data_IF_156673527822
#
_entry.id   IF_156673527822
#
_cell.length_a   1.000
_cell.length_b   1.000
_cell.length_c   1.000
_cell.angle_alpha   90.00
_cell.angle_beta   90.00
_cell.angle_gamma   90.00
#
_symmetry.space_group_name_H-M   'P 1'
#
loop_
_entity.id
_entity.type
_entity.pdbx_description
1 polymer ?
#
# COMPACT_ATOMS: atom_id res chain seq x y z
N UNK A 1 -37.24 19.08 -24.12
CA UNK A 1 -37.80 17.98 -24.24
C UNK A 1 -36.15 17.41 -25.61
N UNK A 2 -35.46 17.04 -25.11
CA UNK A 2 -34.48 16.54 -25.54
C UNK A 2 -34.11 14.98 -24.97
N UNK A 3 -34.96 13.90 -25.55
CA UNK A 3 -34.14 12.51 -24.89
C UNK A 3 -33.26 12.34 -26.17
N UNK A 4 -32.06 12.75 -25.26
CA UNK A 4 -30.63 11.55 -25.65
C UNK A 4 -31.04 10.58 -25.40
N UNK A 5 -31.04 9.68 -27.03
CA UNK A 5 -31.33 8.44 -27.12
C UNK A 5 -30.68 7.49 -26.37
N UNK A 6 -30.36 6.53 -25.46
CA UNK A 6 -29.10 5.70 -25.22
C UNK A 6 -29.28 4.43 -26.14
N UNK A 7 -27.97 4.97 -27.03
CA UNK A 7 -28.18 4.05 -28.14
C UNK A 7 -28.23 2.50 -27.59
N UNK A 8 -29.20 2.07 -27.97
CA UNK A 8 -29.47 0.50 -28.08
C UNK A 8 -27.88 -0.69 -28.45
N UNK A 9 -27.54 -0.68 -27.44
CA UNK A 9 -26.17 -1.57 -27.72
C UNK A 9 -26.73 -2.90 -28.17
N UNK A 10 -26.79 -3.33 -29.69
CA UNK A 10 -27.15 -4.04 -30.42
C UNK A 10 -26.45 -5.42 -30.26
N UNK A 11 -27.43 -6.71 -29.34
CA UNK A 11 -26.46 -7.36 -28.56
C UNK A 11 -26.30 -8.42 -30.32
N UNK A 12 -27.03 -8.19 -31.31
CA UNK A 12 -26.37 -8.65 -32.63
C UNK A 12 -25.03 -8.59 -33.40
N UNK A 13 -24.33 -7.62 -33.19
CA UNK A 13 -23.42 -7.39 -34.08
C UNK A 13 -21.70 -8.23 -33.69
N UNK A 14 -22.14 -8.62 -32.54
CA UNK A 14 -21.24 -9.42 -31.89
C UNK A 14 -21.32 -11.03 -32.97
N UNK A 15 -20.55 -11.73 -34.12
CA UNK A 15 -20.30 -12.57 -34.25
C UNK A 15 -19.74 -13.43 -33.11
N UNK A 16 -19.90 -15.00 -32.92
CA UNK A 16 -19.29 -15.92 -32.01
C UNK A 16 -18.36 -15.64 -32.15
N UNK A 17 -17.58 -15.59 -30.84
CA UNK A 17 -16.12 -15.95 -30.93
C UNK A 17 -15.71 -16.51 -31.83
N UNK A 18 -16.24 -17.86 -31.44
CA UNK A 18 -15.69 -18.85 -32.61
C UNK A 18 -15.50 -18.25 -34.28
N UNK A 19 -16.75 -17.93 -34.48
CA UNK A 19 -16.42 -17.48 -36.04
C UNK A 19 -15.37 -16.36 -36.32
N UNK A 20 -15.20 -15.56 -35.31
CA UNK A 20 -13.91 -14.61 -35.93
C UNK A 20 -12.54 -15.12 -35.49
N UNK A 21 -12.71 -16.29 -34.91
CA UNK A 21 -11.60 -17.24 -34.83
C UNK A 21 -11.23 -18.54 -35.81
N UNK A 22 -12.34 -18.24 -36.35
CA UNK A 22 -12.25 -19.33 -37.80
C UNK A 22 -12.36 -18.46 -38.99
N UNK A 23 -11.89 -17.15 -38.93
CA UNK A 23 -11.60 -16.00 -39.89
C UNK A 23 -10.05 -16.26 -40.47
N UNK A 24 -8.70 -16.42 -39.81
CA UNK A 24 -7.73 -16.59 -39.86
C UNK A 24 -6.54 -17.67 -38.46
N UNK A 25 -5.77 -17.83 -39.21
CA UNK A 25 -4.81 -18.60 -38.42
C UNK A 25 -4.34 -18.05 -37.37
N UNK A 26 -3.51 -16.76 -38.11
CA UNK A 26 -3.14 -15.56 -37.03
C UNK A 26 -4.08 -15.61 -35.78
N UNK A 27 -5.52 -14.88 -35.78
CA UNK A 27 -6.32 -14.81 -34.79
C UNK A 27 -6.43 -16.23 -34.09
N UNK A 28 -6.38 -17.63 -34.38
CA UNK A 28 -6.44 -19.01 -33.73
C UNK A 28 -5.00 -18.95 -33.18
N UNK A 29 -3.70 -18.71 -33.06
CA UNK A 29 -2.38 -18.80 -33.11
C UNK A 29 -2.64 -17.52 -32.03
N UNK A 30 -3.14 -16.55 -32.18
CA UNK A 30 -3.35 -15.17 -31.02
C UNK A 30 -4.05 -15.80 -29.45
N UNK A 31 -5.19 -16.60 -30.24
CA UNK A 31 -6.18 -16.69 -29.30
C UNK A 31 -5.35 -18.21 -27.91
N UNK A 32 -4.82 -19.28 -29.15
CA UNK A 32 -3.60 -20.18 -28.30
C UNK A 32 -2.98 -19.72 -27.44
N UNK A 33 -1.98 -18.36 -28.09
CA UNK A 33 -0.90 -17.79 -26.91
C UNK A 33 -2.04 -16.91 -25.95
N UNK A 34 -3.28 -16.18 -25.98
CA UNK A 34 -3.88 -16.24 -24.41
C UNK A 34 -4.32 -16.78 -23.48
N UNK A 35 -5.17 -18.28 -23.77
CA UNK A 35 -4.70 -19.19 -23.55
C UNK A 35 -3.83 -19.88 -22.24
N UNK A 36 -2.80 -19.66 -23.25
CA UNK A 36 -1.23 -20.09 -22.48
C UNK A 36 -1.09 -19.12 -21.54
N UNK A 37 -0.72 -17.86 -21.68
CA UNK A 37 -0.89 -16.66 -21.06
C UNK A 37 -1.14 -16.80 -19.54
N UNK A 38 -2.59 -17.07 -20.37
CA UNK A 38 -3.77 -17.14 -18.93
C UNK A 38 -3.36 -18.12 -17.78
N UNK A 39 -2.78 -19.46 -18.51
CA UNK A 39 -1.97 -20.90 -17.74
C UNK A 39 -0.70 -20.40 -16.74
N UNK A 40 -0.33 -19.99 -17.88
CA UNK A 40 1.69 -18.94 -16.87
C UNK A 40 0.98 -18.27 -15.56
N UNK A 41 0.43 -17.25 -16.06
CA UNK A 41 -0.22 -16.39 -15.18
C UNK A 41 -0.47 -16.68 -14.17
N UNK A 42 -1.65 -17.88 -13.93
CA UNK A 42 -2.31 -18.67 -12.82
C UNK A 42 -0.87 -19.13 -12.25
N UNK A 43 -0.02 -19.81 -12.73
CA UNK A 43 1.44 -20.52 -12.11
C UNK A 43 2.26 -19.75 -11.58
N UNK A 44 2.44 -18.29 -11.91
CA UNK A 44 3.50 -17.35 -11.26
C UNK A 44 3.00 -16.31 -10.27
N UNK A 45 1.55 -16.44 -10.36
CA UNK A 45 0.48 -15.88 -9.64
C UNK A 45 0.59 -16.94 -8.29
N UNK A 46 0.38 -17.94 -8.60
CA UNK A 46 0.11 -19.09 -7.43
C UNK A 46 1.25 -19.11 -6.35
N UNK A 47 2.53 -19.09 -7.16
CA UNK A 47 3.92 -19.31 -6.51
C UNK A 47 4.06 -18.02 -5.92
N UNK A 48 4.30 -16.81 -6.41
CA UNK A 48 4.30 -15.62 -6.02
C UNK A 48 3.41 -15.22 -5.12
N UNK A 49 2.37 -15.35 -5.01
CA UNK A 49 1.67 -15.36 -3.49
C UNK A 49 1.65 -15.76 -2.44
N UNK A 50 2.06 -17.42 -2.95
CA UNK A 50 2.10 -18.27 -1.57
C UNK A 50 4.17 -17.06 -1.29
N UNK A 51 5.22 -17.51 -1.96
CA UNK A 51 6.38 -16.98 -0.96
C UNK A 51 5.77 -15.12 -0.74
N UNK A 52 5.16 -14.27 -0.99
CA UNK A 52 4.76 -12.96 -0.58
C UNK A 52 4.57 -13.59 1.23
N UNK A 53 3.72 -14.85 0.65
CA UNK A 53 2.67 -15.13 2.31
C UNK A 53 3.77 -15.46 3.41
N UNK A 54 4.84 -16.23 3.27
CA UNK A 54 5.82 -16.60 3.53
C UNK A 54 7.00 -15.29 4.50
N UNK A 55 6.96 -14.81 4.03
CA UNK A 55 7.91 -13.45 3.64
C UNK A 55 7.67 -13.02 5.06
N UNK A 56 8.80 -12.38 5.88
CA UNK A 56 8.47 -11.15 7.17
C UNK A 56 7.85 -10.06 6.93
N UNK A 57 7.87 -9.69 5.29
CA UNK A 57 7.24 -8.61 5.14
C UNK A 57 5.93 -8.62 5.03
N UNK A 58 5.21 -10.22 5.01
CA UNK A 58 3.45 -10.12 5.15
C UNK A 58 3.18 -9.64 6.69
N UNK A 59 3.93 -9.34 7.50
CA UNK A 59 3.46 -9.51 8.99
C UNK A 59 3.62 -8.08 9.43
N UNK A 60 5.29 -7.72 8.96
CA UNK A 60 5.50 -6.53 9.45
C UNK A 60 4.83 -4.74 8.95
N UNK A 61 4.27 -5.33 7.93
CA UNK A 61 3.44 -4.28 6.53
C UNK A 61 2.52 -5.20 5.55
N UNK A 62 1.20 -5.61 6.30
CA UNK A 62 0.43 -6.42 6.03
C UNK A 62 -0.67 -5.70 4.92
N UNK A 63 -0.61 -4.46 4.70
CA UNK A 63 -1.67 -3.26 3.79
C UNK A 63 -0.92 -3.51 3.08
N UNK A 64 0.48 -3.41 2.76
CA UNK A 64 1.29 -3.32 1.45
C UNK A 64 1.47 -4.44 0.45
N UNK A 65 1.76 -5.51 1.38
CA UNK A 65 1.60 -7.47 1.55
C UNK A 65 0.17 -7.52 0.48
N UNK A 66 -0.73 -7.13 0.92
CA UNK A 66 -2.14 -7.60 0.62
C UNK A 66 -2.23 -6.17 -0.89
N UNK A 67 -1.80 -5.54 -0.80
CA UNK A 67 -2.17 -4.40 -1.89
C UNK A 67 -1.18 -5.09 -3.22
N UNK A 68 0.67 -5.42 -3.14
CA UNK A 68 1.08 -5.60 -3.55
C UNK A 68 0.56 -7.23 -4.33
N UNK A 69 -0.04 -8.30 -3.72
CA UNK A 69 -0.47 -9.39 -3.94
C UNK A 69 -1.96 -8.88 -4.93
N UNK A 70 -2.61 -8.35 -4.67
CA UNK A 70 -4.06 -7.81 -5.27
C UNK A 70 -3.27 -7.18 -6.47
N UNK A 71 -3.09 -6.45 -6.65
CA UNK A 71 -1.98 -5.91 -8.32
C UNK A 71 -1.04 -7.03 -9.20
N UNK A 72 -0.90 -7.54 -8.39
CA UNK A 72 0.19 -8.64 -9.39
C UNK A 72 -0.34 -8.97 -10.93
N UNK A 73 -1.57 -9.86 -10.39
CA UNK A 73 -2.12 -10.64 -10.95
C UNK A 73 -3.16 -9.91 -12.12
N UNK A 74 -3.72 -8.58 -12.04
CA UNK A 74 -4.21 -7.30 -13.15
C UNK A 74 -3.01 -6.38 -13.67
N UNK A 75 -2.00 -6.32 -13.30
CA UNK A 75 -0.53 -6.44 -14.13
C UNK A 75 -0.24 -7.08 -14.84
N UNK A 76 -0.12 -8.33 -14.71
CA UNK A 76 0.12 -9.50 -15.80
C UNK A 76 -0.77 -9.81 -17.04
N UNK A 77 -1.79 -9.66 -16.24
CA UNK A 77 -3.00 -9.77 -17.38
C UNK A 77 -3.36 -8.50 -18.22
N UNK A 78 -3.17 -7.30 -17.96
CA UNK A 78 -2.76 -6.19 -18.81
C UNK A 78 -1.77 -6.38 -19.46
N UNK A 79 -0.59 -6.95 -19.20
CA UNK A 79 0.74 -7.17 -20.09
C UNK A 79 0.50 -7.89 -20.85
N UNK A 80 -0.15 -8.93 -20.83
CA UNK A 80 -0.61 -10.52 -21.70
C UNK A 80 -2.02 -9.40 -22.68
N UNK A 81 -2.69 -9.34 -22.34
CA UNK A 81 -3.60 -8.61 -23.63
C UNK A 81 -3.01 -7.52 -24.04
N UNK A 82 -2.03 -6.43 -23.89
CA UNK A 82 -1.04 -5.60 -24.44
C UNK A 82 -0.45 -6.48 -25.82
N UNK A 83 -0.10 -7.34 -25.07
CA UNK A 83 1.12 -8.48 -26.22
C UNK A 83 0.07 -8.66 -27.61
N UNK A 84 -0.55 -9.40 -26.76
CA UNK A 84 -1.23 -10.22 -28.48
C UNK A 84 -2.17 -9.16 -28.43
N UNK A 85 -2.38 -7.82 -28.17
CA UNK A 85 -2.63 -6.72 -29.08
C UNK A 85 -1.92 -6.31 -29.96
N UNK A 86 -0.60 -6.18 -29.53
CA UNK A 86 0.61 -5.78 -30.72
C UNK A 86 1.01 -6.73 -31.75
N UNK A 87 0.70 -8.24 -31.53
CA UNK A 87 0.73 -9.50 -31.82
C UNK A 87 0.23 -9.36 -33.20
N UNK A 88 -1.52 -9.28 -33.41
CA UNK A 88 -2.45 -9.08 -34.15
C UNK A 88 -2.73 -7.66 -34.79
N UNK A 89 -1.83 -6.37 -34.47
CA UNK A 89 -1.33 -5.30 -35.13
C UNK A 89 -0.37 -6.04 -36.12
N UNK A 90 0.84 -6.67 -35.05
CA UNK A 90 1.80 -6.71 -36.40
C UNK A 90 1.68 -8.32 -37.11
N UNK A 91 0.95 -8.77 -37.19
CA UNK A 91 0.55 -10.04 -38.12
C UNK A 91 -0.57 -9.77 -39.27
N UNK A 92 -1.85 -9.12 -38.62
CA UNK A 92 -2.84 -8.98 -39.28
C UNK A 92 -3.08 -7.66 -40.15
N UNK A 93 -2.52 -6.82 -39.56
CA UNK A 93 -2.67 -5.09 -40.15
C UNK A 93 -1.99 -4.88 -41.30
N UNK A 94 -0.51 -5.49 -40.99
CA UNK A 94 1.00 -5.77 -42.15
C UNK A 94 0.34 -6.68 -43.08
N UNK A 95 -0.46 -7.81 -43.46
CA UNK A 95 -1.19 -8.35 -43.99
C UNK A 95 -2.45 -7.72 -45.27
N UNK A 96 -2.99 -7.13 -44.17
CA UNK A 96 -4.18 -6.74 -44.61
C UNK A 96 -4.32 -4.84 -45.67
N UNK A 97 -2.78 -4.64 -45.64
CA UNK A 97 -2.57 -3.67 -46.82
C UNK A 97 -3.13 -3.93 -48.62
N UNK A 98 -3.35 -5.14 -48.75
CA UNK A 98 -3.87 -5.67 -50.15
C UNK A 98 -5.48 -6.00 -50.13
N UNK A 99 -6.16 -5.49 -49.18
CA UNK A 99 -7.64 -5.80 -49.67
C UNK A 99 -9.06 -5.04 -48.73
N UNK A 100 -9.84 -4.14 -49.72
CA UNK A 100 -10.60 -3.28 -49.90
C UNK A 100 -11.01 -2.17 -49.11
N UNK A 101 -11.02 -0.82 -49.77
CA UNK A 101 -12.25 0.22 -49.67
C UNK A 101 -13.15 -0.83 -49.92
N UNK A 102 -14.66 -0.84 -49.26
CA UNK A 102 -15.53 -0.43 -49.31
C UNK A 102 -16.60 -0.93 -48.21
N UNK A 103 -16.24 -1.46 -47.00
CA UNK A 103 -17.67 -2.38 -46.79
C UNK A 103 -17.38 -1.73 -45.00
N UNK A 104 -18.54 -1.22 -44.80
CA UNK A 104 -18.71 -0.77 -43.12
C UNK A 104 -18.91 -2.11 -41.56
N UNK A 105 -18.28 -3.21 -42.69
CA UNK A 105 -17.82 -4.16 -42.05
C UNK A 105 -16.57 -4.13 -41.17
N UNK A 106 -16.38 -4.53 -39.67
CA UNK A 106 -15.51 -4.51 -39.40
C UNK A 106 -14.08 -5.51 -39.36
N UNK A 107 -12.72 -5.17 -39.96
CA UNK A 107 -12.06 -6.51 -39.89
C UNK A 107 -12.33 -7.22 -38.56
N UNK A 108 -12.43 -8.89 -38.90
CA UNK A 108 -11.85 -9.79 -37.69
C UNK A 108 -10.96 -9.38 -36.72
N UNK A 109 -9.56 -8.70 -37.01
CA UNK A 109 -8.58 -8.57 -36.43
C UNK A 109 -8.87 -7.19 -35.30
N UNK A 110 -9.83 -6.15 -36.45
CA UNK A 110 -10.39 -4.97 -35.62
C UNK A 110 -11.69 -5.26 -34.38
N UNK A 111 -12.50 -6.17 -34.37
CA UNK A 111 -13.36 -7.09 -34.05
C UNK A 111 -12.73 -7.57 -32.19
N UNK A 112 -11.39 -8.12 -32.59
CA UNK A 112 -10.59 -9.09 -31.97
C UNK A 112 -10.10 -7.93 -30.83
N UNK A 113 -9.43 -7.25 -31.17
CA UNK A 113 -8.91 -5.63 -30.82
C UNK A 113 -9.64 -4.84 -29.69
N UNK A 114 -10.64 -4.94 -30.13
CA UNK A 114 -12.28 -4.49 -29.65
C UNK A 114 -12.52 -5.39 -27.95
N UNK A 115 -12.56 -6.74 -28.50
CA UNK A 115 -12.73 -7.54 -27.16
C UNK A 115 -11.83 -7.53 -26.40
N UNK A 116 -10.08 -7.42 -26.65
CA UNK A 116 -8.87 -7.47 -25.97
C UNK A 116 -9.12 -6.10 -25.04
N UNK A 117 -9.46 -4.94 -25.78
CA UNK A 117 -9.48 -3.57 -24.86
C UNK A 117 -11.00 -3.99 -23.69
N UNK A 118 -12.15 -4.55 -24.06
CA UNK A 118 -12.72 -4.55 -23.44
C UNK A 118 -12.84 -5.68 -21.93
N UNK A 119 -11.55 -6.73 -22.16
CA UNK A 119 -11.09 -7.33 -21.00
C UNK A 119 -10.17 -5.80 -20.44
N UNK A 120 -9.08 -5.48 -21.02
CA UNK A 120 -8.80 -4.25 -19.74
C UNK A 120 -9.06 -3.75 -19.25
N UNK A 121 -9.88 -3.20 -20.08
CA UNK A 121 -11.25 -2.27 -18.83
C UNK A 121 -11.87 -3.52 -18.03
N UNK A 122 -12.32 -4.05 -17.78
CA UNK A 122 -12.38 -5.03 -16.77
C UNK A 122 -11.52 -5.01 -15.98
N UNK A 123 -10.03 -5.66 -16.13
CA UNK A 123 -9.26 -5.80 -15.28
C UNK A 123 -9.15 -4.56 -14.68
N UNK A 124 -8.96 -3.51 -15.40
CA UNK A 124 -8.87 -2.28 -14.93
C UNK A 124 -9.97 -1.92 -13.60
N UNK A 125 -10.66 -2.62 -14.02
CA UNK A 125 -12.38 -2.22 -13.08
C UNK A 125 -12.32 -2.98 -11.71
N UNK A 126 -11.85 -4.30 -11.97
CA UNK A 126 -11.59 -5.13 -10.79
C UNK A 126 -10.51 -4.90 -9.99
N UNK A 127 -9.30 -3.56 -10.23
CA UNK A 127 -8.08 -3.66 -9.86
C UNK A 127 -8.65 -2.92 -9.07
N UNK A 128 -9.18 -1.79 -9.48
CA UNK A 128 -9.57 -0.49 -9.10
C UNK A 128 -10.72 -0.94 -7.56
N UNK A 129 -11.41 -1.94 -7.96
CA UNK A 129 -12.59 -2.35 -6.55
C UNK A 129 -11.83 -3.12 -5.23
N UNK A 130 -10.68 -3.28 -5.97
CA UNK A 130 -9.74 -4.28 -4.38
C UNK A 130 -8.64 -3.31 -4.42
N UNK A 131 -7.97 -2.59 -5.27
CA UNK A 131 -7.30 -1.69 -4.23
C UNK A 131 -7.65 -0.53 -3.63
N UNK A 132 -8.62 -0.15 -3.79
CA UNK A 132 -8.92 1.61 -3.01
C UNK A 132 -9.57 0.93 -1.70
N UNK A 133 -10.25 -0.45 -1.48
CA UNK A 133 -10.61 -0.39 -0.08
C UNK A 133 -8.78 -0.42 0.91
N UNK A 134 -7.92 -1.16 0.19
CA UNK A 134 -6.74 -1.09 0.62
C UNK A 134 -5.86 0.05 1.23
N UNK A 135 -6.06 0.81 0.31
CA UNK A 135 -5.79 2.07 0.25
C UNK A 135 -6.40 2.75 1.26
N UNK A 136 -7.60 3.02 1.73
CA UNK A 136 -8.30 3.47 2.43
C UNK A 136 -8.35 2.95 3.65
N UNK A 137 -8.08 1.89 4.10
CA UNK A 137 -7.66 1.32 5.39
C UNK A 137 -6.43 1.58 5.60
N UNK A 138 -5.06 1.65 4.42
CA UNK A 138 -3.96 2.26 5.07
C UNK A 138 -3.80 3.53 5.42
N UNK A 139 -4.80 4.64 4.65
CA UNK A 139 -5.23 5.81 5.07
C UNK A 139 -5.96 5.85 6.61
N UNK A 140 -6.32 5.34 7.20
CA UNK A 140 -6.94 5.34 8.57
C UNK A 140 -6.07 4.86 9.04
N UNK A 141 -5.37 3.44 8.99
CA UNK A 141 -3.87 3.36 10.19
C UNK A 141 -2.84 4.37 10.18
N UNK A 142 -2.78 5.34 9.09
CA UNK A 142 -1.24 5.90 9.20
C UNK A 142 -2.15 7.34 10.18
N UNK A 143 -3.62 7.73 10.13
CA UNK A 143 -3.73 8.59 11.04
C UNK A 143 -3.96 8.00 11.95
N UNK A 144 -4.45 6.62 12.68
CA UNK A 144 -4.42 6.35 13.99
C UNK A 144 -2.56 6.52 14.46
N UNK A 145 -1.73 6.12 13.68
CA UNK A 145 -0.08 6.05 13.81
C UNK A 145 0.33 7.64 14.44
N UNK A 146 -0.19 8.78 13.62
CA UNK A 146 -0.27 10.05 13.97
C UNK A 146 -0.44 10.42 14.95
N UNK A 147 -2.15 9.70 15.72
CA UNK A 147 -2.18 9.92 17.08
C UNK A 147 -1.43 9.61 17.81
N UNK A 148 -1.16 7.98 17.63
CA UNK A 148 -0.23 7.44 18.58
C UNK A 148 1.18 8.18 18.68
N UNK A 149 1.55 8.79 17.75
CA UNK A 149 2.80 9.59 17.87
C UNK A 149 2.68 10.89 18.72
N UNK A 150 1.05 11.52 18.98
CA UNK A 150 1.16 12.49 19.34
C UNK A 150 0.87 12.49 21.04
N UNK A 151 0.42 11.15 21.17
CA UNK A 151 0.20 10.58 22.50
C UNK A 151 1.52 9.68 22.94
N UNK A 152 2.34 9.54 21.95
CA UNK A 152 4.08 9.51 22.78
C UNK A 152 4.77 10.83 23.08
N UNK A 153 4.36 11.57 22.20
CA UNK A 153 5.21 13.05 22.48
C UNK A 153 4.29 13.80 23.32
N UNK A 154 3.20 13.98 24.24
CA UNK A 154 2.33 14.15 24.76
C UNK A 154 2.98 13.40 26.51
N UNK A 155 3.63 12.07 26.33
CA UNK A 155 3.48 11.13 27.82
C UNK A 155 5.05 11.69 27.76
N UNK A 156 6.10 12.18 27.11
CA UNK A 156 7.13 12.41 26.67
C UNK A 156 7.99 11.24 26.31
N UNK A 157 7.31 10.31 25.85
CA UNK A 157 8.16 8.73 25.69
C UNK A 157 6.92 7.58 26.24
N UNK A 158 6.82 6.43 26.13
CA UNK A 158 6.32 5.35 26.66
C UNK A 158 7.34 4.74 27.79
N UNK A 159 6.96 4.27 28.91
CA UNK A 159 7.75 2.97 29.94
C UNK A 159 8.83 2.36 28.95
N UNK A 160 8.83 1.71 27.67
CA UNK A 160 9.57 0.91 27.29
C UNK A 160 9.79 1.17 25.90
N UNK A 161 10.48 2.84 26.18
CA UNK A 161 11.16 3.30 24.57
C UNK A 161 12.89 3.73 24.79
N UNK A 162 13.03 3.43 26.30
CA UNK A 162 14.82 3.30 26.34
C UNK A 162 15.08 4.82 26.53
N UNK A 163 14.19 5.64 26.90
CA UNK A 163 14.61 7.21 26.99
C UNK A 163 14.70 7.61 25.16
N UNK A 164 14.00 7.30 24.37
CA UNK A 164 13.99 7.99 23.15
C UNK A 164 13.98 8.78 23.03
N UNK A 165 12.13 9.38 24.01
CA UNK A 165 11.94 10.79 24.03
C UNK A 165 12.92 11.88 24.34
N UNK A 166 14.23 11.85 24.95
CA UNK A 166 15.09 12.20 26.08
C UNK A 166 16.49 12.71 24.43
N UNK A 167 16.72 11.10 23.61
CA UNK A 167 17.59 11.35 22.53
C UNK A 167 17.05 12.29 21.11
N UNK A 168 15.47 12.01 21.45
CA UNK A 168 14.86 13.19 20.31
C UNK A 168 14.68 14.83 20.63
N UNK A 169 14.55 14.92 22.44
CA UNK A 169 14.57 16.06 22.05
C UNK A 169 14.95 16.66 23.82
N UNK A 170 15.52 17.89 23.57
CA UNK A 170 16.18 18.12 24.55
C UNK A 170 15.19 19.16 25.30
N UNK A 171 15.03 19.33 26.67
CA UNK A 171 14.30 20.50 27.57
C UNK A 171 14.87 21.20 27.15
N UNK A 172 14.09 22.46 27.56
CA UNK A 172 14.64 24.06 27.55
C UNK A 172 13.50 24.73 29.06
N UNK A 173 14.53 25.03 29.85
CA UNK A 173 13.32 25.95 30.60
C UNK A 173 13.39 27.02 30.77
N UNK A 174 11.73 27.40 30.91
CA UNK A 174 11.19 28.74 30.47
C UNK A 174 11.87 29.62 30.81
N UNK A 175 12.01 31.05 30.36
CA UNK A 175 12.84 32.31 30.40
C UNK A 175 12.05 32.79 31.80
N UNK A 176 10.80 32.68 32.33
CA UNK A 176 10.58 33.42 33.64
C UNK A 176 10.05 32.14 34.82
N UNK A 177 10.11 32.73 35.53
CA UNK A 177 9.90 31.94 36.86
C UNK A 177 8.36 31.65 36.87
N UNK A 178 7.73 30.21 37.31
CA UNK A 178 6.72 29.81 37.18
C UNK A 178 5.84 30.75 38.57
N UNK A 179 4.74 31.19 37.93
CA UNK A 179 4.31 31.81 38.90
C UNK A 179 3.40 31.41 40.70
N UNK A 180 4.34 30.01 40.60
CA UNK A 180 3.65 29.49 41.79
C UNK A 180 5.34 28.68 42.18
N UNK A 181 6.35 29.01 41.92
CA UNK A 181 7.49 28.93 42.49
C UNK A 181 8.64 30.30 42.89
N UNK A 182 8.78 30.50 43.77
CA UNK A 182 9.77 31.43 44.16
C UNK A 182 11.24 31.81 43.23
N UNK A 183 11.50 32.65 43.03
CA UNK A 183 12.48 33.24 41.70
C UNK A 183 13.76 32.96 42.46
N UNK A 184 13.86 32.73 43.32
CA UNK A 184 15.43 32.26 44.29
C UNK A 184 15.49 30.90 43.95
N UNK A 185 14.65 30.41 44.59
CA UNK A 185 14.56 28.51 44.01
C UNK A 185 14.68 28.43 42.96
N UNK A 186 13.74 29.00 42.26
CA UNK A 186 14.34 28.68 40.32
C UNK A 186 15.57 28.79 39.74
N UNK A 187 16.05 30.18 40.41
CA UNK A 187 17.37 30.53 39.40
C UNK A 187 18.33 29.60 41.08
N UNK A 188 18.50 28.65 41.76
CA UNK A 188 19.49 27.87 42.34
C UNK A 188 18.96 26.40 41.51
N UNK A 189 17.75 25.92 40.78
CA UNK A 189 17.31 24.76 40.23
C UNK A 189 18.18 24.82 38.86
N UNK A 190 17.72 25.84 37.71
CA UNK A 190 18.56 25.94 36.87
C UNK A 190 19.96 26.21 36.13
N UNK A 191 20.64 26.61 37.89
CA UNK A 191 22.06 26.59 37.32
C UNK A 191 22.86 25.05 37.41
N UNK A 192 21.79 23.71 37.97
CA UNK A 192 22.94 22.34 38.13
C UNK A 192 21.54 21.89 37.61
N UNK A 193 22.43 20.75 37.04
CA UNK A 193 22.04 18.97 36.53
C UNK A 193 20.75 18.78 36.79
N UNK A 194 20.89 18.86 38.12
CA UNK A 194 19.45 17.68 39.03
C UNK A 194 18.65 18.60 39.05
N UNK A 195 18.82 20.16 39.65
CA UNK A 195 17.72 21.34 39.69
C UNK A 195 16.71 21.15 38.30
N UNK A 196 17.51 20.90 36.65
CA UNK A 196 16.81 20.98 35.69
C UNK A 196 15.57 19.68 35.40
N UNK A 197 16.68 18.50 35.72
CA UNK A 197 15.91 17.54 35.67
C UNK A 197 14.30 17.53 36.85
N UNK A 198 14.81 18.22 38.19
CA UNK A 198 13.19 18.60 38.90
C UNK A 198 12.40 19.80 38.25
N UNK A 199 12.69 20.50 37.57
CA UNK A 199 12.42 21.37 36.85
C UNK A 199 11.40 21.13 35.41
N UNK A 200 11.96 20.15 35.03
CA UNK A 200 11.21 19.03 33.53
C UNK A 200 9.98 18.32 34.40
N UNK A 201 10.54 17.73 35.45
CA UNK A 201 9.40 16.94 36.19
C UNK A 201 7.94 17.81 36.76
N UNK A 202 8.41 19.17 37.23
CA UNK A 202 7.61 20.36 37.85
C UNK A 202 6.28 20.19 37.27
N UNK A 203 5.46 20.57 38.17
CA UNK A 203 3.94 20.72 38.10
C UNK A 203 3.40 22.14 38.58
N UNK A 204 2.97 22.52 37.60
CA UNK A 204 2.39 23.81 38.94
C UNK A 204 1.28 23.89 39.66
N UNK A 205 0.63 23.99 40.61
CA UNK A 205 -0.33 24.64 41.33
C UNK A 205 -1.58 23.72 40.09
N UNK A 206 -1.76 24.37 38.76
CA UNK A 206 -2.97 23.63 38.05
C UNK A 206 -2.89 22.51 37.33
N UNK A 207 -1.65 21.85 37.76
CA UNK A 207 -1.27 20.48 37.24
C UNK A 207 -0.17 20.56 35.41
N UNK A 208 0.08 22.67 35.04
CA UNK A 208 0.56 22.18 34.25
C UNK A 208 2.16 22.16 34.08
N UNK A 209 2.93 21.50 33.12
CA UNK A 209 4.09 21.52 32.74
C UNK A 209 4.84 22.78 32.36
N UNK A 210 6.41 22.48 33.11
CA UNK A 210 6.48 24.34 32.61
C UNK A 210 7.72 24.02 31.69
N UNK A 211 8.34 24.66 30.91
CA UNK A 211 9.29 24.72 29.35
C UNK A 211 8.82 24.05 28.51
N UNK A 212 9.65 24.00 27.66
CA UNK A 212 9.44 23.79 25.85
C UNK A 212 10.10 22.30 25.92
N UNK A 213 10.41 21.83 24.40
CA UNK A 213 11.26 20.60 23.54
C UNK A 213 11.93 21.01 22.82
N UNK A 214 12.94 21.34 22.17
CA UNK A 214 13.30 21.58 21.27
C UNK A 214 13.90 20.27 20.51
N UNK A 215 14.06 20.19 19.44
CA UNK A 215 14.49 18.90 18.14
C UNK A 215 15.65 18.64 18.92
N UNK A 216 15.91 17.70 18.74
CA UNK A 216 17.58 17.16 18.40
C UNK A 216 17.74 16.71 17.02
N UNK A 217 17.06 15.66 16.46
CA UNK A 217 16.91 15.33 15.19
C UNK A 217 16.38 15.79 14.48
N UNK A 218 16.42 15.51 13.10
CA UNK A 218 15.71 16.12 11.80
C UNK A 218 14.57 16.09 11.76
N UNK A 219 14.02 14.77 11.73
CA UNK A 219 12.84 13.88 11.96
C UNK A 219 12.58 13.20 13.20
N UNK A 220 11.84 13.12 14.42
CA UNK A 220 11.73 12.41 15.53
C UNK A 220 10.41 11.50 15.17
N UNK A 221 9.57 11.54 14.14
CA UNK A 221 8.61 10.68 13.81
C UNK A 221 9.25 9.52 13.29
N UNK A 222 10.29 9.76 12.47
CA UNK A 222 10.79 8.33 11.63
C UNK A 222 11.83 7.79 12.53
N UNK A 223 12.50 8.46 13.67
CA UNK A 223 13.27 7.57 14.73
C UNK A 223 12.51 6.58 15.61
N UNK A 224 11.18 7.69 16.37
CA UNK A 224 10.08 6.70 16.57
C UNK A 224 9.65 6.02 16.43
N UNK A 225 9.17 5.98 14.79
CA UNK A 225 8.73 4.69 13.92
C UNK A 225 9.48 3.50 13.86
N UNK A 226 11.09 3.90 13.98
CA UNK A 226 12.18 2.73 13.42
C UNK A 226 11.98 2.16 14.92
N UNK A 227 12.21 2.49 16.22
CA UNK A 227 12.05 1.98 17.72
C UNK A 227 10.21 1.14 17.71
N UNK A 228 9.57 1.53 17.25
CA UNK A 228 8.18 0.64 17.13
C UNK A 228 8.73 -0.20 16.50
N UNK A 229 9.01 -0.35 14.73
CA UNK A 229 9.16 -1.41 14.05
C UNK A 229 10.47 -2.32 14.92
N UNK A 230 11.19 -1.66 15.51
CA UNK A 230 11.72 -3.16 16.22
C UNK A 230 11.33 -3.61 17.30
N UNK A 231 10.26 -2.55 18.26
CA UNK A 231 9.41 -3.53 19.35
C UNK A 231 8.90 -4.52 18.53
N UNK A 232 8.04 -4.41 17.36
CA UNK A 232 7.66 -5.54 16.62
C UNK A 232 7.64 -6.62 15.76
N UNK A 233 9.14 -6.08 15.41
CA UNK A 233 10.13 -7.50 14.66
C UNK A 233 10.45 -8.30 16.17
N UNK A 234 11.15 -7.61 17.38
CA UNK A 234 10.98 -8.39 18.30
C UNK A 234 9.94 -9.57 18.47
N UNK A 235 8.92 -8.70 18.89
CA UNK A 235 7.39 -9.54 18.92
C UNK A 235 7.36 -10.47 18.15
N UNK A 236 7.92 -9.92 16.72
CA UNK A 236 7.37 -11.15 15.54
C UNK A 236 8.14 -12.62 15.97
N UNK A 237 9.91 -12.34 16.23
CA UNK A 237 10.39 -13.25 16.38
C UNK A 237 10.12 -14.00 17.66
N UNK A 238 9.50 -13.84 18.63
CA UNK A 238 9.34 -14.26 20.18
C UNK A 238 7.80 -14.82 19.35
N UNK A 239 6.97 -14.73 18.07
CA UNK A 239 6.26 -15.60 18.16
C UNK A 239 6.28 -16.93 17.63
N UNK A 240 7.12 -16.68 16.34
CA UNK A 240 8.19 -17.80 15.62
C UNK A 240 8.90 -18.64 16.62
N UNK A 241 9.57 -18.41 17.85
CA UNK A 241 10.16 -18.95 18.81
C UNK A 241 9.24 -19.92 19.74
N UNK A 242 8.12 -19.22 20.16
CA UNK A 242 7.03 -20.00 20.88
C UNK A 242 7.61 -19.23 21.95
N UNK A 243 8.21 -17.63 22.27
CA UNK A 243 8.86 -16.96 23.35
C UNK A 243 7.97 -15.88 23.63
N UNK A 244 6.32 -16.30 23.27
CA UNK A 244 5.10 -15.25 23.66
C UNK A 244 4.27 -15.57 24.64
N UNK A 245 3.60 -14.63 24.78
CA UNK A 245 2.50 -14.84 26.44
C UNK A 245 2.01 -16.39 26.17
N UNK A 246 1.38 -17.05 25.00
CA UNK A 246 0.67 -17.91 24.72
C UNK A 246 1.35 -19.13 24.94
N UNK A 247 2.73 -18.96 24.64
CA UNK A 247 3.63 -20.29 24.44
C UNK A 247 3.72 -20.99 23.00
N UNK A 248 2.83 -20.58 22.37
CA UNK A 248 2.24 -20.84 20.84
C UNK A 248 3.08 -20.35 19.77
N UNK A 249 4.14 -21.37 18.83
CA UNK A 249 4.80 -21.23 17.68
C UNK A 249 3.74 -20.48 16.85
N UNK A 250 3.67 -19.05 15.98
CA UNK A 250 3.43 -18.70 15.18
C UNK A 250 4.29 -19.16 13.74
N UNK A 251 3.62 -20.09 13.04
CA UNK A 251 4.32 -20.94 11.89
C UNK A 251 3.48 -19.82 10.50
N UNK A 252 4.35 -19.01 10.10
CA UNK A 252 4.43 -18.23 9.07
C UNK A 252 4.41 -19.30 7.63
N UNK A 253 2.89 -18.84 6.95
CA UNK A 253 2.97 -19.35 5.33
C UNK A 253 2.05 -20.14 5.48
N UNK A 254 1.62 -21.22 6.93
CA UNK A 254 0.70 -21.98 7.23
C UNK A 254 -0.69 -21.45 7.46
N UNK A 255 -1.54 -21.50 6.28
CA UNK A 255 -3.04 -21.28 6.29
C UNK A 255 -3.64 -22.20 6.48
#
# INVERSE_FOLDING_TARGET
>A
MVEEGVTEISVGEFETIPQILASSESLQLAFVFLIVGMVAIGIIYRKFSHWISSQKFNYTRPHFSRFVRNAVLPFFALALVSSINVYIQTTELFEAENLIEGTDELDPAEKFAKILNSINILVIGWTIAHLIPIALTKRDKSILERQDYQNWYNMRGFSDDDGLFHRCFKWIPPQTTPYDMEDDEFQKYIKTKDGLKLLEKYRTAKGLTIGSYDKLVDDPTEEWKKSERTKFEKYYKNCITGQNQSGQKLRPGVV
#
